data_IF_753174967841
#
_entry.id   IF_753174967841
#
_cell.length_a   1.000
_cell.length_b   1.000
_cell.length_c   1.000
_cell.angle_alpha   90.00
_cell.angle_beta   90.00
_cell.angle_gamma   90.00
#
_symmetry.space_group_name_H-M   'P 1'
#
loop_
_entity.id
_entity.type
_entity.pdbx_description
1 polymer ?
#
# COMPACT_ATOMS: atom_id res chain seq x y z
N UNK A 1 2.59 -7.58 -12.51
CA UNK A 1 1.83 -7.52 -13.25
C UNK A 1 0.35 -6.89 -12.02
N UNK A 2 -0.02 -6.28 -12.46
CA UNK A 2 -1.49 -5.55 -11.48
C UNK A 2 -2.32 -6.66 -11.16
N UNK A 3 -2.76 -7.61 -10.77
CA UNK A 3 -4.26 -8.30 -10.77
C UNK A 3 -4.27 -9.51 -11.82
N UNK A 4 -3.04 -9.87 -12.06
CA UNK A 4 -2.89 -11.10 -13.33
C UNK A 4 -3.50 -12.33 -13.05
N UNK A 5 -4.10 -12.78 -14.34
CA UNK A 5 -5.26 -13.63 -13.98
C UNK A 5 -4.17 -15.07 -14.37
N UNK A 6 -4.99 -15.90 -14.21
CA UNK A 6 -4.50 -17.59 -14.42
C UNK A 6 -3.27 -17.73 -13.99
N UNK A 7 -2.45 -16.86 -12.67
CA UNK A 7 -1.61 -16.82 -12.29
C UNK A 7 -0.70 -18.18 -11.80
N UNK A 8 -1.54 -19.41 -12.00
CA UNK A 8 -0.88 -20.38 -11.33
C UNK A 8 -1.37 -20.72 -10.36
N UNK A 9 -2.60 -20.23 -9.67
CA UNK A 9 -3.43 -20.53 -8.62
C UNK A 9 -3.24 -22.32 -8.01
N UNK A 10 -3.82 -23.08 -8.78
CA UNK A 10 -3.61 -24.65 -8.93
C UNK A 10 -2.41 -25.02 -8.04
N UNK A 11 -1.58 -24.41 -8.24
CA UNK A 11 0.28 -25.12 -7.77
C UNK A 11 0.37 -24.46 -6.82
N UNK A 12 -0.24 -23.47 -6.08
CA UNK A 12 -0.09 -22.76 -4.92
C UNK A 12 -0.15 -23.46 -3.16
N UNK A 13 -1.58 -23.89 -3.50
CA UNK A 13 -1.48 -24.92 -1.93
C UNK A 13 -0.68 -25.62 -1.99
N UNK A 14 0.07 -26.31 -3.15
CA UNK A 14 0.91 -27.26 -2.76
C UNK A 14 2.80 -26.47 -2.85
N UNK A 15 2.92 -25.46 -2.77
CA UNK A 15 4.16 -24.55 -3.52
C UNK A 15 5.19 -25.25 -2.54
N UNK A 16 6.02 -25.96 -2.60
CA UNK A 16 7.01 -26.80 -1.98
C UNK A 16 8.43 -25.57 -1.42
N UNK A 17 7.74 -24.51 -1.73
CA UNK A 17 9.05 -23.17 -1.05
C UNK A 17 8.57 -22.88 0.06
N UNK A 18 7.18 -22.90 0.83
CA UNK A 18 6.34 -22.71 1.71
C UNK A 18 5.91 -20.92 1.41
N UNK A 19 5.98 -20.82 0.20
CA UNK A 19 5.34 -19.46 0.17
C UNK A 19 4.00 -19.40 -0.51
N UNK A 20 3.09 -20.41 0.36
CA UNK A 20 1.72 -20.51 0.71
C UNK A 20 1.51 -20.06 2.58
N UNK A 21 2.22 -19.50 2.81
CA UNK A 21 1.92 -19.47 4.29
C UNK A 21 1.03 -18.37 4.84
N UNK A 22 0.74 -17.71 4.14
CA UNK A 22 -0.75 -16.86 4.73
C UNK A 22 -1.91 -17.36 4.16
N UNK A 23 -1.91 -18.14 2.64
CA UNK A 23 -3.25 -18.54 1.84
C UNK A 23 -3.32 -18.60 0.93
N UNK A 24 -3.72 -19.03 -0.11
CA UNK A 24 -4.14 -19.17 -1.55
C UNK A 24 -5.14 -17.53 -1.97
N UNK A 25 -4.55 -16.61 -2.81
CA UNK A 25 -5.21 -15.60 -3.50
C UNK A 25 -6.42 -16.35 -4.14
N UNK A 26 -7.02 -15.47 -4.38
CA UNK A 26 -8.40 -15.96 -5.96
C UNK A 26 -7.74 -15.49 -7.41
N UNK A 27 -8.15 -17.09 -8.04
CA UNK A 27 -8.04 -17.30 -9.21
C UNK A 27 -7.86 -16.20 -10.29
N UNK A 28 -8.21 -14.75 -9.81
CA UNK A 28 -8.68 -13.38 -10.99
C UNK A 28 -7.47 -12.59 -10.16
N UNK A 29 -7.50 -12.17 -9.05
CA UNK A 29 -5.94 -11.72 -8.48
C UNK A 29 -5.00 -12.31 -7.90
N UNK A 30 -3.58 -12.17 -8.59
CA UNK A 30 -1.97 -12.74 -7.75
C UNK A 30 -1.19 -12.16 -7.19
N UNK A 31 -2.55 -10.83 -6.95
CA UNK A 31 -0.98 -9.41 -6.29
C UNK A 31 -0.59 -10.05 -5.06
N UNK A 32 -1.52 -11.07 -3.84
CA UNK A 32 -0.82 -11.48 -2.98
C UNK A 32 -0.15 -12.84 -2.99
N UNK A 33 0.03 -13.19 -3.95
CA UNK A 33 0.76 -14.45 -4.22
C UNK A 33 2.49 -13.91 -4.40
N UNK A 34 2.04 -12.78 -5.47
CA UNK A 34 3.77 -12.39 -5.66
C UNK A 34 4.10 -11.63 -4.08
N UNK A 35 3.44 -10.99 -2.93
CA UNK A 35 4.11 -10.48 -2.22
C UNK A 35 4.24 -11.81 -0.89
N UNK A 36 3.65 -12.24 -1.01
CA UNK A 36 4.07 -13.76 -0.21
C UNK A 36 5.10 -14.55 -0.93
N UNK A 37 5.69 -14.63 -2.03
CA UNK A 37 6.49 -15.05 -2.29
C UNK A 37 8.24 -14.29 -2.51
N UNK A 38 7.74 -12.34 -2.27
CA UNK A 38 8.69 -11.65 -1.99
C UNK A 38 9.00 -11.63 -0.71
N UNK A 39 7.90 -11.93 0.09
CA UNK A 39 8.34 -11.80 1.76
C UNK A 39 9.18 -13.22 2.14
N UNK A 40 8.68 -14.18 1.75
CA UNK A 40 9.38 -15.66 1.76
C UNK A 40 10.67 -15.72 1.05
N UNK A 41 11.29 -14.99 0.10
CA UNK A 41 12.57 -14.59 -0.23
C UNK A 41 13.46 -13.90 0.42
N UNK A 42 12.68 -12.71 1.32
CA UNK A 42 13.62 -11.98 2.53
C UNK A 42 14.48 -12.50 2.77
N UNK A 43 15.93 -11.85 2.69
CA UNK A 43 16.76 -12.36 3.81
C UNK A 43 16.30 -12.52 5.19
N UNK A 44 16.52 -13.26 6.03
CA UNK A 44 16.56 -13.68 7.67
C UNK A 44 16.50 -12.75 8.24
N UNK A 45 15.86 -11.93 9.26
CA UNK A 45 16.08 -11.43 10.15
C UNK A 45 16.42 -9.61 9.57
N UNK A 46 17.01 -9.41 7.99
CA UNK A 46 17.52 -8.27 7.86
C UNK A 46 16.62 -7.81 6.71
N UNK A 47 15.72 -8.91 5.91
CA UNK A 47 15.83 -8.62 4.72
C UNK A 47 14.45 -7.24 4.73
N UNK A 48 14.43 -6.58 3.59
CA UNK A 48 13.22 -5.58 3.25
C UNK A 48 12.89 -5.73 1.89
N UNK A 49 11.77 -5.27 1.25
CA UNK A 49 10.79 -5.20 0.46
C UNK A 49 9.93 -4.05 -0.17
N UNK A 50 9.83 -3.85 -1.41
CA UNK A 50 9.21 -2.62 -1.39
C UNK A 50 8.59 -3.26 -2.92
N UNK A 51 7.21 -3.07 -2.81
CA UNK A 51 6.29 -4.05 -3.98
C UNK A 51 5.32 -2.58 -4.26
N UNK A 52 4.63 -2.71 -5.79
CA UNK A 52 4.10 -1.49 -6.42
C UNK A 52 2.32 -2.53 -6.23
N UNK A 53 1.99 -2.32 -6.07
CA UNK A 53 0.86 -2.49 -5.66
C UNK A 53 -0.58 -1.83 -6.20
N UNK A 54 -1.70 -2.61 -7.41
CA UNK A 54 -3.26 -1.84 -7.47
C UNK A 54 -3.58 -1.46 -6.01
N UNK A 55 -4.53 -0.30 -5.80
CA UNK A 55 -5.38 0.06 -4.44
C UNK A 55 -5.88 -1.24 -3.81
N UNK A 56 -6.37 -1.74 -4.37
CA UNK A 56 -7.11 -2.97 -4.13
C UNK A 56 -7.34 -3.62 -3.37
N UNK A 57 -5.42 -4.60 -3.17
CA UNK A 57 -4.79 -5.37 -2.47
C UNK A 57 -4.70 -5.04 -1.39
N UNK A 58 -5.15 -3.70 -0.77
CA UNK A 58 -5.15 -3.06 0.41
C UNK A 58 -6.23 -3.07 1.26
N UNK A 59 -7.40 -3.06 0.32
CA UNK A 59 -8.74 -3.19 0.94
C UNK A 59 -9.91 -4.72 0.25
N UNK A 60 -9.49 -5.29 -0.73
CA UNK A 60 -10.25 -6.61 -1.13
C UNK A 60 -10.76 -7.34 0.15
N UNK A 61 -11.84 -8.39 0.32
CA UNK A 61 -12.05 -8.68 1.02
C UNK A 61 -11.71 -10.31 0.39
N UNK A 62 -12.49 -11.17 1.40
CA UNK A 62 -12.28 -12.88 1.20
C UNK A 62 -11.22 -13.41 1.16
N UNK A 63 -10.40 -14.26 0.38
CA UNK A 63 -9.05 -14.52 0.74
C UNK A 63 -8.28 -13.79 0.69
N UNK A 64 -7.89 -12.67 0.01
CA UNK A 64 -7.19 -11.27 0.35
C UNK A 64 -6.90 -10.66 1.76
N UNK A 65 -8.60 -10.63 1.93
CA UNK A 65 -8.42 -10.31 3.53
C UNK A 65 -7.80 -11.32 4.91
N UNK A 66 -8.20 -12.21 4.52
CA UNK A 66 -7.80 -13.32 5.39
C UNK A 66 -5.70 -13.04 5.20
N UNK A 67 -5.39 -13.30 4.08
CA UNK A 67 -4.13 -13.01 3.95
C UNK A 67 -3.13 -11.86 4.41
N UNK A 68 -4.04 -10.77 4.26
CA UNK A 68 -3.89 -9.77 4.58
C UNK A 68 -3.68 -9.44 5.88
N UNK A 69 -4.34 -10.08 6.29
CA UNK A 69 -4.75 -10.30 8.18
C UNK A 69 -3.73 -10.75 8.81
N UNK A 70 -3.42 -11.81 8.56
CA UNK A 70 -2.01 -12.62 8.64
C UNK A 70 -0.52 -12.44 8.74
N UNK A 71 -0.70 -11.70 7.34
CA UNK A 71 1.09 -10.76 7.20
C UNK A 71 1.09 -9.58 8.30
N UNK A 72 -0.22 -8.77 8.59
CA UNK A 72 -0.59 -7.98 9.39
C UNK A 72 -0.26 -8.82 10.92
N UNK A 73 -0.64 -9.54 11.53
CA UNK A 73 -0.37 -9.60 12.59
C UNK A 73 1.16 -10.92 12.73
N UNK A 74 2.02 -10.80 11.44
CA UNK A 74 3.24 -11.46 11.49
C UNK A 74 3.93 -9.85 11.30
N UNK A 75 3.42 -8.82 11.73
CA UNK A 75 3.81 -7.59 11.92
C UNK A 75 4.88 -7.58 10.86
N UNK A 76 4.79 -7.66 9.70
CA UNK A 76 5.60 -7.80 8.57
C UNK A 76 5.57 -6.42 7.63
N UNK A 77 4.47 -5.91 7.46
CA UNK A 77 4.13 -4.55 6.24
C UNK A 77 4.32 -3.56 7.84
N UNK A 78 5.64 -3.24 7.35
CA UNK A 78 6.06 -1.31 8.37
C UNK A 78 5.54 -0.41 7.24
N UNK A 79 5.38 -0.31 5.91
CA UNK A 79 4.54 1.30 5.47
C UNK A 79 3.46 0.29 4.21
N UNK A 80 2.59 1.66 4.21
CA UNK A 80 2.03 1.82 2.97
C UNK A 80 2.03 3.26 2.13
N UNK A 81 2.24 3.28 0.89
CA UNK A 81 2.26 4.34 0.74
C UNK A 81 1.36 4.43 -0.70
N UNK A 82 0.01 5.21 -0.33
CA UNK A 82 -0.52 5.68 -1.39
C UNK A 82 -0.24 6.55 -2.85
N UNK A 83 -0.64 6.18 -3.92
CA UNK A 83 -0.24 7.04 -5.11
C UNK A 83 -0.93 7.82 -6.03
N UNK A 84 -0.87 8.56 -6.70
CA UNK A 84 -1.34 9.67 -7.68
C UNK A 84 -2.30 8.38 -8.72
N UNK A 85 -3.22 8.80 -9.35
CA UNK A 85 -3.47 8.27 -10.52
C UNK A 85 -2.97 8.44 -11.68
N UNK A 86 -2.86 7.73 -12.67
CA UNK A 86 -2.03 8.14 -13.67
C UNK A 86 -0.50 8.04 -13.90
N UNK A 87 0.47 7.23 -12.96
CA UNK A 87 1.45 7.70 -13.00
C UNK A 87 2.51 6.40 -13.60
N UNK A 88 1.59 5.26 -13.93
CA UNK A 88 2.57 3.95 -14.45
C UNK A 88 1.73 3.44 -15.55
N UNK A 89 3.07 3.31 -16.92
CA UNK A 89 2.31 3.54 -17.96
C UNK A 89 1.10 2.35 -18.22
N UNK A 90 0.71 2.11 -19.13
CA UNK A 90 -0.45 1.48 -19.52
C UNK A 90 -1.91 1.03 -18.52
N UNK A 91 -1.79 1.75 -17.45
CA UNK A 91 -3.23 2.21 -16.23
C UNK A 91 -3.30 3.46 -16.11
N UNK A 92 -4.26 3.49 -15.81
CA UNK A 92 -5.11 4.95 -15.28
C UNK A 92 -5.24 5.02 -13.74
N UNK A 93 -5.20 4.04 -13.27
CA UNK A 93 -5.44 3.57 -11.80
C UNK A 93 -4.38 3.53 -10.95
N UNK A 94 -4.86 4.65 -9.83
CA UNK A 94 -4.00 4.65 -8.98
C UNK A 94 -3.25 3.75 -8.33
N UNK A 95 -2.03 3.33 -7.38
CA UNK A 95 -1.24 2.52 -7.52
C UNK A 95 -0.56 2.78 -5.62
N UNK A 96 -0.43 1.81 -4.87
CA UNK A 96 0.26 1.57 -3.80
C UNK A 96 1.56 0.84 -3.65
N UNK A 97 2.34 1.78 -2.85
CA UNK A 97 3.77 0.47 -2.30
C UNK A 97 3.65 0.42 -0.67
N UNK A 98 3.84 -1.00 -1.19
CA UNK A 98 3.57 -1.96 0.04
C UNK A 98 5.32 -1.84 0.52
N UNK A 99 5.63 -1.80 2.01
CA UNK A 99 6.73 -1.92 2.24
C UNK A 99 7.08 -2.70 3.56
N UNK A 100 7.77 -4.10 3.34
CA UNK A 100 7.41 -5.15 4.19
C UNK A 100 9.04 -5.27 4.95
N UNK A 101 9.01 -5.81 6.31
CA UNK A 101 10.27 -5.88 6.52
C UNK A 101 9.98 -7.25 7.81
N UNK A 102 11.25 -8.03 7.70
CA UNK A 102 11.34 -9.27 8.36
C UNK A 102 11.33 -9.08 9.70
N UNK A 103 12.19 -8.00 10.40
CA UNK A 103 12.01 -7.46 11.86
C UNK A 103 12.22 -5.70 11.93
N UNK A 104 10.79 -5.54 12.35
CA UNK A 104 11.13 -4.03 12.19
C UNK A 104 12.08 -3.11 13.91
N UNK A 105 12.25 -2.37 13.56
CA UNK A 105 13.10 -1.79 14.59
C UNK A 105 11.84 -1.74 15.99
N UNK A 106 12.65 -1.17 17.14
CA UNK A 106 11.46 -1.58 18.24
C UNK A 106 10.57 -0.23 18.25
N UNK A 107 10.43 1.13 18.06
CA UNK A 107 9.69 1.81 17.96
C UNK A 107 8.63 1.53 16.92
N UNK A 108 9.13 1.10 15.67
CA UNK A 108 7.87 0.93 14.80
C UNK A 108 6.97 -0.72 15.22
N UNK A 109 7.77 -1.52 15.55
CA UNK A 109 6.85 -3.00 15.73
C UNK A 109 5.49 -2.36 16.08
N UNK A 110 4.78 -3.29 15.96
CA UNK A 110 2.85 -3.52 15.60
C UNK A 110 2.44 -2.06 15.39
N UNK A 111 3.09 -1.44 14.51
CA UNK A 111 2.76 -0.21 13.94
C UNK A 111 2.91 -0.38 12.27
N UNK A 112 1.92 0.47 11.58
CA UNK A 112 1.90 0.24 10.32
C UNK A 112 2.10 2.01 9.90
N UNK A 113 3.15 2.47 8.98
CA UNK A 113 2.96 3.82 8.64
C UNK A 113 1.92 4.09 7.16
N UNK A 114 0.79 4.76 7.52
CA UNK A 114 0.28 5.04 5.86
C UNK A 114 0.51 6.33 5.58
N UNK A 115 1.29 6.56 4.61
CA UNK A 115 1.44 7.78 3.58
C UNK A 115 0.44 7.97 2.58
N UNK A 116 -0.33 9.16 2.83
CA UNK A 116 -1.39 9.36 1.23
C UNK A 116 -0.36 10.65 0.80
N UNK A 117 0.16 9.67 -0.52
CA UNK A 117 0.88 10.83 -1.65
C UNK A 117 0.11 10.69 -2.73
N UNK A 118 -1.45 10.67 -2.79
CA UNK A 118 -1.91 10.89 -4.01
C UNK A 118 -2.54 12.32 -4.65
N UNK A 119 -1.82 13.48 -4.02
CA UNK A 119 -1.85 14.40 -4.56
C UNK A 119 -0.56 15.02 -5.11
N UNK A 120 0.86 14.36 -4.59
CA UNK A 120 2.40 14.06 -5.10
C UNK A 120 2.35 14.13 -6.33
N UNK A 121 2.27 14.83 -7.29
CA UNK A 121 2.46 14.54 -8.64
C UNK A 121 2.12 15.99 -9.96
N UNK A 122 3.16 16.26 -11.09
CA UNK A 122 2.72 16.55 -11.81
C UNK A 122 1.68 16.58 -12.59
N UNK A 123 1.01 16.95 -12.75
CA UNK A 123 -0.12 16.54 -13.55
C UNK A 123 0.24 16.47 -15.14
N UNK A 124 0.30 15.23 -16.24
CA UNK A 124 0.78 15.59 -17.54
C UNK A 124 -0.49 15.01 -18.54
N UNK A 125 0.05 14.98 -19.38
CA UNK A 125 -1.45 15.21 -20.60
C UNK A 125 -2.28 13.55 -20.70
N UNK A 126 -1.22 12.56 -20.91
CA UNK A 126 -1.47 11.44 -20.38
C UNK A 126 -0.89 10.62 -19.23
N UNK A 127 -0.26 11.12 -18.93
CA UNK A 127 0.71 10.38 -17.52
C UNK A 127 1.12 11.77 -16.50
N UNK A 128 0.48 11.25 -15.44
CA UNK A 128 1.27 12.35 -14.16
C UNK A 128 2.92 11.85 -14.13
N UNK A 129 3.66 13.26 -13.42
CA UNK A 129 5.14 12.71 -13.23
C UNK A 129 5.47 13.09 -11.69
N UNK A 130 6.45 12.02 -11.33
CA UNK A 130 7.06 11.95 -9.90
C UNK A 130 8.19 12.83 -9.91
N UNK A 131 7.77 14.15 -10.02
CA UNK A 131 9.32 14.61 -9.87
C UNK A 131 9.93 14.78 -8.42
N UNK A 132 11.47 14.79 -8.30
CA UNK A 132 12.31 14.59 -7.10
C UNK A 132 11.58 15.38 -5.86
N UNK A 133 11.28 16.13 -6.04
CA UNK A 133 10.60 16.87 -4.54
C UNK A 133 9.37 16.30 -4.40
N UNK A 134 8.58 15.46 -5.17
CA UNK A 134 7.44 15.09 -4.70
C UNK A 134 7.96 13.45 -3.84
N UNK A 135 9.33 12.96 -4.70
CA UNK A 135 9.72 11.30 -4.04
C UNK A 135 10.30 11.84 -2.50
N UNK A 136 11.43 13.14 -2.56
CA UNK A 136 11.30 13.76 -1.80
C UNK A 136 10.63 13.87 -0.30
N UNK A 137 9.24 14.05 -0.91
CA UNK A 137 8.39 14.68 0.67
C UNK A 137 7.98 12.73 1.28
N UNK A 138 7.96 11.94 0.39
CA UNK A 138 7.51 10.69 0.44
C UNK A 138 8.41 10.14 1.64
N UNK A 139 9.56 10.20 1.10
CA UNK A 139 10.73 9.52 1.40
C UNK A 139 10.89 10.35 2.97
N UNK A 140 11.04 11.55 3.15
CA UNK A 140 10.52 11.98 4.43
C UNK A 140 9.71 11.73 5.19
N UNK A 141 8.90 11.57 4.60
CA UNK A 141 7.22 11.06 5.60
C UNK A 141 7.81 9.86 6.06
N UNK A 142 8.13 9.09 5.15
CA UNK A 142 8.98 7.05 5.63
C UNK A 142 9.73 7.53 6.25
N UNK A 143 10.65 8.46 6.52
CA UNK A 143 12.09 7.98 7.23
C UNK A 143 11.71 8.83 8.65
N UNK A 144 10.68 9.84 8.71
CA UNK A 144 10.01 10.58 9.88
C UNK A 144 9.20 9.34 10.67
N UNK A 145 8.79 8.42 9.91
CA UNK A 145 7.70 7.89 10.92
C UNK A 145 7.00 8.15 12.29
N UNK A 146 6.33 9.26 11.48
CA UNK A 146 5.00 9.96 12.48
C UNK A 146 4.38 10.22 11.66
N UNK A 147 2.87 10.74 12.72
CA UNK A 147 1.06 11.18 12.08
C UNK A 147 1.71 12.69 11.62
N UNK A 148 1.24 13.00 10.21
CA UNK A 148 1.10 14.31 10.47
C UNK A 148 -0.13 14.26 9.75
N UNK A 149 -0.91 15.68 9.74
CA UNK A 149 -2.25 15.69 9.35
C UNK A 149 -1.99 15.96 7.68
N UNK A 150 -2.98 14.85 7.28
CA UNK A 150 -3.08 15.24 5.79
C UNK A 150 -2.01 14.56 4.86
N UNK A 151 -1.50 13.96 5.45
CA UNK A 151 0.18 13.46 4.79
C UNK A 151 0.02 12.31 5.69
N UNK A 152 0.31 11.88 6.98
CA UNK A 152 0.44 10.39 6.92
C UNK A 152 0.09 9.83 8.39
N UNK A 153 -0.33 8.88 8.71
CA UNK A 153 -0.75 8.06 10.05
C UNK A 153 0.04 6.83 10.36
N UNK A 154 0.74 6.95 12.06
CA UNK A 154 0.99 5.80 12.39
C UNK A 154 0.00 4.82 12.93
N UNK A 155 -0.54 3.91 12.37
CA UNK A 155 -1.75 2.97 12.67
C UNK A 155 -0.97 1.99 13.54
N UNK A 156 -1.94 1.71 14.84
CA UNK A 156 -1.48 0.37 15.83
C UNK A 156 -2.03 -0.81 14.59
N UNK A 157 -0.90 -2.07 15.05
CA UNK A 157 -1.84 -3.17 14.09
C UNK A 157 -3.59 -3.29 14.94
N UNK A 158 -3.98 -2.94 16.25
CA UNK A 158 -5.29 -3.02 17.01
C UNK A 158 -6.06 -2.03 16.06
N UNK A 159 -5.72 -1.22 15.86
CA UNK A 159 -6.54 -0.13 15.30
C UNK A 159 -7.36 -0.57 13.54
N UNK A 160 -6.16 -1.32 13.11
CA UNK A 160 -6.18 -1.92 11.99
C UNK A 160 -7.16 -3.03 11.76
N UNK A 161 -6.72 -3.80 12.92
CA UNK A 161 -7.74 -5.32 12.98
C UNK A 161 -8.76 -4.62 13.37
N UNK A 162 -9.41 -3.33 14.01
CA UNK A 162 -10.67 -3.04 14.48
C UNK A 162 -11.50 -2.45 12.72
N UNK A 163 -10.61 -2.50 11.85
CA UNK A 163 -10.87 -2.02 10.68
C UNK A 163 -10.97 -3.14 9.70
N UNK A 164 -11.17 -4.57 10.31
CA UNK A 164 -10.80 -5.62 9.63
C UNK A 164 -9.62 -5.91 8.90
N UNK A 165 -8.19 -5.37 8.99
CA UNK A 165 -7.20 -5.32 8.39
C UNK A 165 -7.47 -4.42 7.35
N UNK A 166 -8.37 -3.26 7.29
CA UNK A 166 -8.12 -2.40 5.72
C UNK A 166 -6.97 -1.64 6.12
N UNK A 167 -6.50 -1.46 5.12
CA UNK A 167 -4.99 -0.55 4.67
C UNK A 167 -5.50 0.68 4.00
N UNK A 168 -6.50 1.10 3.93
CA UNK A 168 -6.77 2.31 2.81
C UNK A 168 -6.69 3.12 3.70
N UNK A 169 -6.02 4.26 2.98
CA UNK A 169 -5.59 5.89 3.31
C UNK A 169 -7.05 6.84 3.68
N UNK A 170 -8.15 6.36 2.46
CA UNK A 170 -8.66 7.80 2.71
C UNK A 170 -9.78 7.80 4.00
N UNK A 171 -9.87 6.91 4.68
CA UNK A 171 -10.21 7.26 6.06
C UNK A 171 -9.36 7.65 7.74
N UNK A 172 -8.02 7.52 6.97
CA UNK A 172 -7.31 7.56 8.31
C UNK A 172 -5.78 8.76 8.05
N UNK A 173 -6.58 9.25 6.74
CA UNK A 173 -5.38 10.62 6.48
C UNK A 173 -6.62 11.97 6.12
N UNK A 174 -7.19 12.16 6.84
CA UNK A 174 -8.37 13.60 6.72
C UNK A 174 -7.38 14.38 6.33
N UNK A 175 -7.48 14.76 4.87
CA UNK A 175 -7.20 16.40 3.92
C UNK A 175 -8.02 17.11 4.57
N UNK A 176 -7.68 18.59 4.94
CA UNK A 176 -8.15 19.81 5.52
C UNK A 176 -9.34 20.38 4.18
N UNK A 177 -10.71 20.27 4.41
CA UNK A 177 -11.37 20.43 3.44
C UNK A 177 -10.89 21.46 2.60
N UNK A 178 -11.07 21.08 1.35
CA UNK A 178 -11.20 22.20 0.01
C UNK A 178 -12.10 23.68 0.40
N UNK A 179 -11.31 24.74 0.71
CA UNK A 179 -12.39 25.73 0.98
C UNK A 179 -12.53 25.99 -0.48
N UNK A 180 -14.29 25.56 -0.56
CA UNK A 180 -14.86 26.22 -1.96
C UNK A 180 -14.63 27.79 -2.43
N UNK A 181 -13.73 28.16 -3.69
CA UNK A 181 -13.30 29.54 -4.13
C UNK A 181 -14.63 29.83 -4.55
N UNK A 182 -15.78 30.10 -4.70
CA UNK A 182 -16.79 30.70 -5.36
C UNK A 182 -16.14 31.33 -6.80
N UNK A 183 -16.79 30.91 -7.64
CA UNK A 183 -16.10 30.70 -8.84
C UNK A 183 -17.20 32.90 -9.51
N UNK A 184 -16.06 33.74 -9.28
CA UNK A 184 -17.06 35.07 -9.41
C UNK A 184 -17.29 35.11 -11.06
N UNK A 185 -18.70 34.75 -11.37
CA UNK A 185 -19.16 35.39 -12.77
C UNK A 185 -20.46 35.81 -11.83
N UNK A 186 -19.77 37.25 -11.63
CA UNK A 186 -21.32 38.14 -12.19
C UNK A 186 -20.65 38.93 -11.96
N UNK A 187 -20.30 40.24 -12.54
CA UNK A 187 -20.32 41.92 -12.76
C UNK A 187 -20.14 41.86 -14.21
N UNK A 188 -21.34 42.70 -14.62
CA UNK A 188 -21.91 43.15 -15.72
C UNK A 188 -21.56 42.94 -17.08
#
# INVERSE_FOLDING_TARGET
>A
PFSLKAWGEDAWPNDPWGRNFAGTPPKKYGDWAWVQHMITSMAPATGRMAVVLPHGALFRMGSEGKIRSKVLDLDLIEAVIGLGPNLFYGTSLAACIVVARRRKPEDRRSKVLLVDASDLFRKGRNQNMLDHEHVQVIFDAYERFSTVEGRSHVASLDEIRGQAGNLNLAGDVTKADDVDIPSVEAAT
#
